data_IF_606581324789
#
_entry.id   IF_606581324789
#
_cell.length_a   1.000
_cell.length_b   1.000
_cell.length_c   1.000
_cell.angle_alpha   90.00
_cell.angle_beta   90.00
_cell.angle_gamma   90.00
#
_symmetry.space_group_name_H-M   'P 1'
#
loop_
_entity.id
_entity.type
_entity.pdbx_description
1 polymer ?
#
# COMPACT_ATOMS: atom_id res chain seq x y z
N UNK A 1 -14.67 -15.05 8.49
CA UNK A 1 -12.87 -14.73 8.81
C UNK A 1 -12.49 -15.12 10.17
N UNK A 2 -12.02 -16.49 9.81
CA UNK A 2 -11.59 -17.23 11.14
C UNK A 2 -9.96 -17.14 11.71
N UNK A 3 -9.41 -16.16 10.95
CA UNK A 3 -7.83 -15.40 11.70
C UNK A 3 -8.44 -14.34 12.91
N UNK A 4 -8.05 -14.72 13.87
CA UNK A 4 -8.18 -13.63 15.56
C UNK A 4 -7.16 -13.18 15.54
N UNK A 5 -6.40 -12.37 14.30
CA UNK A 5 -5.26 -11.23 14.25
C UNK A 5 -6.24 -10.20 13.54
N UNK A 6 -5.85 -9.31 14.76
CA UNK A 6 -6.31 -7.86 14.66
C UNK A 6 -5.57 -7.22 13.08
N UNK A 7 -6.25 -6.46 12.49
CA UNK A 7 -5.23 -5.79 11.26
C UNK A 7 -4.87 -4.65 12.18
N UNK A 8 -3.70 -4.19 11.27
CA UNK A 8 -2.82 -2.85 11.97
C UNK A 8 -3.92 -1.77 11.46
N UNK A 9 -4.29 -1.86 10.36
CA UNK A 9 -5.19 -0.67 9.75
C UNK A 9 -6.28 -1.42 8.60
N UNK A 10 -6.93 -0.29 8.09
CA UNK A 10 -7.92 -0.56 7.16
C UNK A 10 -7.95 0.61 6.28
N UNK A 11 -8.10 -0.03 4.77
CA UNK A 11 -7.89 0.27 3.87
C UNK A 11 -9.81 0.55 2.97
N UNK A 12 -10.40 1.81 2.59
CA UNK A 12 -11.68 1.54 2.20
C UNK A 12 -11.58 1.70 0.74
N UNK A 13 -12.18 1.21 -0.24
CA UNK A 13 -12.03 1.36 -1.09
C UNK A 13 -13.28 2.12 -1.71
N UNK A 14 -13.85 3.15 -3.02
CA UNK A 14 -14.74 3.04 -3.16
C UNK A 14 -15.08 4.11 -4.22
N UNK A 15 -15.08 3.60 -5.58
CA UNK A 15 -15.59 4.54 -6.61
C UNK A 15 -16.78 4.08 -7.47
N UNK A 16 -16.89 4.91 -8.05
CA UNK A 16 -18.40 5.16 -8.62
C UNK A 16 -18.11 5.35 -10.36
N UNK A 17 -17.19 6.25 -10.36
CA UNK A 17 -16.54 6.95 -11.61
C UNK A 17 -15.37 6.72 -11.93
N UNK A 18 -14.89 6.37 -13.15
CA UNK A 18 -15.23 5.80 -14.62
C UNK A 18 -15.19 4.21 -14.02
N UNK A 19 -15.46 3.65 -13.16
CA UNK A 19 -16.50 2.30 -12.93
C UNK A 19 -16.94 2.14 -11.36
N UNK A 20 -17.53 1.16 -11.00
CA UNK A 20 -17.73 1.10 -9.79
C UNK A 20 -16.44 0.10 -9.46
N UNK A 21 -16.51 0.30 -8.24
CA UNK A 21 -15.90 -0.84 -7.23
C UNK A 21 -15.81 -0.14 -5.57
N UNK A 22 -16.15 -1.51 -4.56
CA UNK A 22 -16.40 -1.40 -3.29
C UNK A 22 -15.50 -2.31 -2.91
N UNK A 23 -14.94 -1.75 -1.80
CA UNK A 23 -14.04 -3.03 -1.11
C UNK A 23 -13.15 -2.54 0.00
N UNK A 24 -12.97 -3.45 0.87
CA UNK A 24 -11.84 -3.09 2.12
C UNK A 24 -10.48 -4.16 2.04
N UNK A 25 -9.44 -3.07 1.56
CA UNK A 25 -8.15 -4.33 2.44
C UNK A 25 -7.59 -3.43 3.86
N UNK A 26 -7.03 -4.59 4.26
CA UNK A 26 -6.20 -4.11 5.67
C UNK A 26 -4.76 -4.98 5.71
N UNK A 27 -4.18 -4.62 6.43
CA UNK A 27 -2.72 -4.88 6.77
C UNK A 27 -3.08 -5.88 7.41
N UNK A 28 -2.60 -6.90 7.44
CA UNK A 28 -2.49 -8.22 8.99
C UNK A 28 -0.94 -7.84 9.27
N UNK A 29 -1.03 -8.15 10.79
CA UNK A 29 0.33 -8.33 11.33
C UNK A 29 1.11 -9.47 11.01
N UNK A 30 2.11 -9.35 10.03
CA UNK A 30 2.95 -10.27 9.97
C UNK A 30 3.46 -10.40 10.76
N UNK A 31 3.49 -12.33 11.28
CA UNK A 31 4.07 -13.34 12.02
C UNK A 31 5.19 -13.88 11.12
N UNK A 32 6.35 -13.58 11.59
CA UNK A 32 7.38 -14.25 10.22
C UNK A 32 7.82 -15.45 10.39
N UNK A 33 7.67 -16.19 11.45
CA UNK A 33 8.20 -17.15 12.07
C UNK A 33 7.50 -18.69 11.67
N UNK A 34 5.76 -18.12 11.14
CA UNK A 34 5.05 -19.72 10.60
C UNK A 34 3.89 -19.55 9.66
N UNK A 35 3.78 -18.14 9.31
CA UNK A 35 3.04 -17.95 8.18
C UNK A 35 3.50 -17.72 6.53
N UNK A 36 2.34 -18.21 5.59
CA UNK A 36 2.42 -17.69 4.31
C UNK A 36 2.30 -15.98 4.34
N UNK A 37 3.62 -15.45 3.94
CA UNK A 37 3.58 -13.93 3.93
C UNK A 37 2.25 -13.53 3.03
N UNK A 38 1.07 -14.42 1.90
CA UNK A 38 0.52 -13.75 1.08
C UNK A 38 -0.70 -13.88 1.84
N UNK A 39 -1.15 -12.96 1.59
CA UNK A 39 -2.51 -12.28 2.10
C UNK A 39 -3.35 -12.74 1.36
N UNK A 40 -4.77 -12.71 1.19
CA UNK A 40 -5.90 -13.21 0.59
C UNK A 40 -6.36 -12.11 0.23
N UNK A 41 -6.98 -11.44 -0.99
CA UNK A 41 -7.86 -10.64 -1.70
C UNK A 41 -8.86 -11.24 -2.00
N UNK A 42 -9.75 -11.19 -1.84
CA UNK A 42 -11.02 -11.86 -3.06
C UNK A 42 -11.83 -11.01 -3.58
N UNK A 43 -11.92 -11.13 -4.85
CA UNK A 43 -12.53 -10.99 -5.91
C UNK A 43 -13.73 -10.96 -6.32
N UNK A 44 -14.84 -10.30 -6.10
CA UNK A 44 -16.39 -10.50 -6.18
C UNK A 44 -16.70 -9.74 -7.16
N UNK A 45 -18.01 -10.20 -8.43
CA UNK A 45 -18.55 -9.39 -9.46
C UNK A 45 -19.73 -9.05 -9.20
N UNK A 46 -20.34 -8.28 -8.81
CA UNK A 46 -21.61 -7.97 -8.07
C UNK A 46 -22.50 -8.70 -7.33
N UNK A 47 -21.35 -9.17 -6.08
CA UNK A 47 -21.82 -9.77 -5.23
C UNK A 47 -21.20 -11.09 -5.20
N UNK A 48 -21.12 -11.76 -6.61
CA UNK A 48 -20.45 -13.59 -7.13
C UNK A 48 -19.18 -13.22 -7.12
N UNK A 49 -18.90 -14.33 -6.15
CA UNK A 49 -17.20 -14.44 -6.18
C UNK A 49 -16.67 -14.71 -7.65
N UNK A 50 -15.27 -14.31 -7.23
CA UNK A 50 -14.83 -14.57 -9.10
C UNK A 50 -13.27 -15.35 -8.76
N UNK A 51 -12.58 -14.98 -7.86
CA UNK A 51 -11.44 -15.87 -7.76
C UNK A 51 -10.47 -15.03 -6.40
N UNK A 52 -9.59 -15.52 -6.00
CA UNK A 52 -8.56 -15.01 -4.89
C UNK A 52 -7.24 -15.02 -5.45
N UNK A 53 -7.17 -13.36 -5.12
CA UNK A 53 -5.52 -12.76 -5.44
C UNK A 53 -4.87 -13.25 -7.22
N UNK A 54 -6.32 -12.46 -7.79
CA UNK A 54 -5.71 -11.95 -8.94
C UNK A 54 -4.84 -11.46 -9.37
N UNK A 55 -3.34 -11.52 -9.91
CA UNK A 55 -2.67 -10.90 -10.40
C UNK A 55 -2.90 -10.22 -11.37
N UNK A 56 -3.53 -10.26 -12.38
CA UNK A 56 -3.81 -9.21 -13.38
C UNK A 56 -4.75 -8.01 -12.86
N UNK A 57 -5.44 -8.15 -12.00
CA UNK A 57 -6.07 -6.92 -11.30
C UNK A 57 -5.44 -6.27 -10.25
N UNK A 58 -4.88 -7.40 -9.38
CA UNK A 58 -4.15 -6.82 -7.99
C UNK A 58 -2.78 -6.60 -8.12
N UNK A 59 -1.90 -5.53 -8.07
CA UNK A 59 -0.48 -5.51 -8.11
C UNK A 59 0.02 -6.71 -7.12
N UNK A 60 1.30 -7.60 -7.77
CA UNK A 60 1.57 -8.32 -7.00
C UNK A 60 2.48 -7.83 -5.51
N UNK A 61 3.14 -6.94 -5.53
CA UNK A 61 3.52 -6.58 -4.00
C UNK A 61 2.18 -5.96 -3.06
N UNK A 62 0.86 -6.02 -3.86
CA UNK A 62 -0.31 -5.37 -2.70
C UNK A 62 -0.94 -7.06 -2.09
N UNK A 63 -0.33 -8.13 -2.80
CA UNK A 63 -1.08 -9.46 -2.51
C UNK A 63 -0.54 -9.74 -0.83
N UNK A 64 0.53 -9.56 -0.53
CA UNK A 64 0.70 -9.29 0.65
C UNK A 64 -0.44 -8.58 1.66
N UNK A 65 -1.58 -7.62 1.36
CA UNK A 65 -2.29 -7.29 2.10
C UNK A 65 -3.41 -8.31 2.16
N UNK A 66 -4.76 -8.60 2.65
CA UNK A 66 -6.11 -9.23 2.60
C UNK A 66 -7.14 -8.33 2.49
N UNK A 67 -8.09 -8.89 2.14
CA UNK A 67 -9.39 -8.00 2.08
C UNK A 67 -10.70 -8.83 0.85
N UNK A 68 -11.33 -7.70 0.75
CA UNK A 68 -12.64 -8.44 -0.31
C UNK A 68 -12.50 -7.05 -1.08
N UNK A 69 -13.04 -7.12 -2.19
CA UNK A 69 -12.76 -6.10 -3.47
C UNK A 69 -14.60 -6.41 -4.18
N UNK A 70 -15.39 -5.68 -4.19
CA UNK A 70 -16.22 -5.90 -5.62
C UNK A 70 -16.26 -4.73 -6.51
N UNK A 71 -16.44 -4.89 -7.33
CA UNK A 71 -16.40 -4.67 -8.89
C UNK A 71 -17.27 -5.34 -10.38
N UNK A 72 -18.47 -4.68 -9.95
CA UNK A 72 -19.41 -5.25 -11.00
C UNK A 72 -18.98 -5.23 -12.81
N UNK A 73 -18.00 -3.99 -12.61
CA UNK A 73 -17.83 -3.86 -13.97
C UNK A 73 -17.19 -4.60 -14.65
N UNK A 74 -16.36 -5.38 -13.66
CA UNK A 74 -14.98 -6.18 -14.16
C UNK A 74 -15.75 -7.39 -15.66
N UNK A 75 -14.70 -7.62 -16.77
CA UNK A 75 -15.17 -8.79 -17.68
C UNK A 75 -15.21 -9.73 -17.08
N UNK A 76 -16.54 -10.64 -16.95
CA UNK A 76 -16.40 -11.85 -16.30
C UNK A 76 -16.08 -13.26 -17.30
N UNK A 77 -16.35 -13.19 -18.95
CA UNK A 77 -15.94 -13.97 -19.44
C UNK A 77 -14.67 -13.93 -20.92
N UNK A 78 -13.49 -13.23 -19.68
CA UNK A 78 -12.49 -13.24 -20.26
C UNK A 78 -11.13 -13.64 -19.58
N UNK A 79 -10.10 -14.38 -20.51
CA UNK A 79 -9.19 -15.07 -20.47
C UNK A 79 -8.32 -14.86 -19.29
N UNK A 80 -7.09 -15.22 -18.45
CA UNK A 80 -6.58 -14.63 -17.41
C UNK A 80 -5.61 -13.79 -18.59
N UNK A 81 -4.90 -14.08 -19.89
CA UNK A 81 -4.06 -13.54 -20.51
C UNK A 81 -4.77 -12.41 -21.43
N UNK A 82 -5.93 -12.03 -21.56
CA UNK A 82 -6.91 -11.11 -22.16
C UNK A 82 -7.04 -9.44 -20.83
N UNK A 83 -7.18 -10.67 -19.46
CA UNK A 83 -6.90 -9.16 -18.41
C UNK A 83 -5.95 -8.71 -18.53
N UNK A 84 -4.71 -9.03 -18.69
CA UNK A 84 -3.22 -8.32 -18.63
C UNK A 84 -2.95 -7.08 -19.03
N UNK A 85 -4.05 -7.33 -20.53
CA UNK A 85 -3.80 -6.35 -21.63
C UNK A 85 -5.05 -5.29 -22.16
N UNK A 86 -6.27 -5.48 -20.65
CA UNK A 86 -7.31 -4.49 -20.51
C UNK A 86 -6.84 -3.18 -19.54
N UNK A 87 -6.97 -2.34 -20.86
CA UNK A 87 -7.21 -1.06 -19.81
C UNK A 87 -7.84 -0.73 -19.13
N UNK A 88 -8.90 -1.12 -18.38
CA UNK A 88 -9.90 -1.19 -17.41
C UNK A 88 -9.62 -1.81 -16.44
N UNK A 89 -8.61 -3.21 -16.64
CA UNK A 89 -7.29 -3.37 -15.78
C UNK A 89 -6.76 -2.60 -15.39
N UNK A 90 -6.10 -1.86 -15.92
CA UNK A 90 -5.41 -1.00 -15.14
C UNK A 90 -5.27 -0.29 -14.56
N UNK A 91 -6.69 0.68 -14.92
CA UNK A 91 -7.56 1.31 -14.23
C UNK A 91 -7.08 0.89 -12.98
N UNK A 92 -7.95 -0.23 -12.47
CA UNK A 92 -8.44 -0.44 -10.96
C UNK A 92 -7.32 -0.93 -10.42
N UNK A 93 -5.88 -1.21 -11.16
CA UNK A 93 -4.58 -1.30 -10.68
C UNK A 93 -4.35 -0.15 -9.95
N UNK A 94 -4.01 0.51 -10.75
CA UNK A 94 -3.54 1.91 -10.52
C UNK A 94 -4.35 2.67 -9.54
N UNK A 95 -5.96 2.30 -9.21
CA UNK A 95 -6.69 3.52 -8.37
C UNK A 95 -6.12 2.58 -7.25
N UNK A 96 -6.40 1.56 -6.73
CA UNK A 96 -5.47 0.57 -6.20
C UNK A 96 -4.45 1.09 -5.21
N UNK A 97 -3.76 0.81 -5.71
CA UNK A 97 -2.01 1.41 -5.85
C UNK A 97 -1.91 2.77 -5.30
N UNK A 98 -2.61 3.65 -5.91
CA UNK A 98 -3.05 4.79 -5.40
C UNK A 98 -3.55 5.18 -3.82
N UNK A 99 -4.84 4.22 -3.82
CA UNK A 99 -4.99 4.53 -2.68
C UNK A 99 -4.78 3.80 -1.54
N UNK A 100 -3.73 3.14 -1.89
CA UNK A 100 -2.68 2.10 -0.49
C UNK A 100 -1.79 3.58 -0.14
N UNK A 101 -1.15 3.71 -1.26
CA UNK A 101 -0.05 4.76 -0.82
C UNK A 101 -0.88 6.07 -0.37
N UNK A 102 -1.83 6.77 -0.70
CA UNK A 102 -2.50 8.02 -0.01
C UNK A 102 -2.49 7.25 1.58
N UNK A 103 -3.16 6.06 2.11
CA UNK A 103 -3.39 5.77 3.07
C UNK A 103 -2.10 6.09 3.66
N UNK A 104 -1.25 5.50 3.35
CA UNK A 104 0.22 5.29 4.27
C UNK A 104 0.84 6.82 4.01
N UNK A 105 0.56 7.64 3.58
CA UNK A 105 1.12 9.06 3.49
C UNK A 105 0.27 9.66 4.18
N UNK A 106 -0.99 9.60 4.49
CA UNK A 106 -2.01 10.46 5.46
C UNK A 106 -1.54 9.61 6.63
N UNK A 107 -1.62 8.68 6.62
CA UNK A 107 -0.83 7.98 8.44
C UNK A 107 0.74 8.60 8.71
N UNK A 108 1.20 9.11 7.95
CA UNK A 108 2.36 9.50 8.35
C UNK A 108 2.67 10.68 8.55
N UNK A 109 1.32 11.74 8.04
CA UNK A 109 1.35 13.29 8.01
C UNK A 109 0.50 13.17 9.12
N UNK A 110 -0.47 12.60 9.25
CA UNK A 110 -1.38 13.12 10.57
C UNK A 110 -1.38 12.14 11.69
N UNK A 111 -1.13 10.72 11.68
CA UNK A 111 -1.38 10.05 12.43
C UNK A 111 -0.21 9.35 12.83
N UNK A 112 0.81 10.29 12.96
CA UNK A 112 2.68 9.73 13.11
C UNK A 112 3.28 8.86 13.75
N UNK A 113 2.67 9.35 14.74
CA UNK A 113 2.89 7.47 16.19
C UNK A 113 2.39 6.13 15.78
N UNK A 114 1.37 6.43 14.65
CA UNK A 114 0.66 5.24 14.40
C UNK A 114 1.81 4.52 13.47
N UNK A 115 1.85 5.35 12.78
CA UNK A 115 2.50 5.19 11.22
C UNK A 115 4.11 4.48 11.95
N UNK A 116 4.83 4.69 13.17
CA UNK A 116 5.97 4.75 13.18
C UNK A 116 6.17 3.16 14.10
N UNK A 117 4.56 3.48 14.95
CA UNK A 117 4.17 1.77 15.62
C UNK A 117 4.30 0.70 14.84
N UNK A 118 3.57 1.08 13.31
CA UNK A 118 3.16 0.22 12.23
C UNK A 118 4.67 -0.33 11.38
N UNK A 119 5.69 0.74 11.53
CA UNK A 119 6.83 1.08 10.67
C UNK A 119 7.62 -0.50 10.22
N UNK A 120 7.56 -1.25 11.17
CA UNK A 120 8.53 -2.86 11.07
C UNK A 120 7.52 -4.13 10.56
N UNK A 121 6.04 -3.44 10.14
CA UNK A 121 5.42 -4.60 9.30
C UNK A 121 4.84 -4.09 8.24
N UNK A 122 5.33 -2.28 8.11
CA UNK A 122 4.97 -2.00 7.10
C UNK A 122 6.11 -1.88 5.68
N UNK A 123 7.48 -1.60 6.66
CA UNK A 123 7.82 -1.28 5.80
C UNK A 123 8.87 -2.45 4.46
N UNK A 124 8.62 -3.87 5.06
CA UNK A 124 9.02 -4.88 3.87
C UNK A 124 7.64 -4.85 2.77
N UNK A 125 6.52 -4.17 2.91
CA UNK A 125 5.58 -3.88 2.05
C UNK A 125 5.75 -2.82 0.98
N UNK A 126 6.37 -1.38 1.50
CA UNK A 126 6.91 -0.49 0.84
C UNK A 126 8.03 -0.90 -0.11
N UNK A 127 9.32 -1.95 0.61
CA UNK A 127 10.50 -1.51 -0.18
C UNK A 127 9.93 -2.52 -1.24
N UNK A 128 8.98 -3.64 -1.18
CA UNK A 128 8.46 -4.60 -2.08
C UNK A 128 7.76 -3.84 -3.51
N UNK A 129 7.03 -2.90 -3.12
CA UNK A 129 6.60 -2.26 -3.78
C UNK A 129 7.06 -1.06 -4.60
N UNK A 130 8.09 -0.74 -3.74
CA UNK A 130 9.20 0.26 -4.60
C UNK A 130 10.08 -0.21 -5.85
N UNK A 131 9.91 -1.57 -5.24
CA UNK A 131 11.11 -2.67 -6.41
C UNK A 131 10.44 -3.16 -7.71
N UNK A 132 8.67 -3.04 -7.60
CA UNK A 132 8.43 -3.47 -8.16
C UNK A 132 6.99 -2.38 -9.27
N UNK A 133 6.98 -1.20 -8.36
CA UNK A 133 5.70 -0.25 -8.71
C UNK A 133 6.49 1.44 -9.02
N UNK A 134 7.02 1.75 -10.24
CA UNK A 134 8.14 3.20 -9.84
C UNK A 134 6.69 4.54 -9.10
N UNK A 135 6.02 4.39 -9.69
CA UNK A 135 4.54 5.30 -9.48
C UNK A 135 4.31 5.33 -8.01
N UNK A 136 4.75 3.85 -7.55
CA UNK A 136 4.38 3.96 -5.90
C UNK A 136 5.48 4.25 -5.51
N UNK A 137 6.51 3.61 -5.67
CA UNK A 137 7.88 4.61 -5.50
C UNK A 137 8.13 5.98 -4.89
N UNK A 138 7.78 6.97 -6.11
CA UNK A 138 7.74 8.27 -6.77
C UNK A 138 6.66 8.92 -5.04
N UNK A 139 5.60 8.61 -4.90
CA UNK A 139 4.68 8.45 -3.92
C UNK A 139 5.55 8.18 -2.62
N UNK A 140 5.74 6.97 -2.61
CA UNK A 140 6.05 6.47 -0.71
C UNK A 140 7.44 7.31 -0.55
N UNK A 141 8.70 7.28 -1.52
CA UNK A 141 9.81 7.94 -1.23
C UNK A 141 9.90 8.84 -0.07
N UNK A 142 9.36 9.69 0.47
CA UNK A 142 9.29 11.10 1.00
C UNK A 142 8.66 10.40 2.46
N UNK A 143 7.62 9.44 2.49
CA UNK A 143 7.36 8.75 3.59
C UNK A 143 7.93 7.80 4.56
N UNK A 144 9.46 7.11 3.60
CA UNK A 144 10.13 6.05 4.30
C UNK A 144 10.94 6.58 5.67
N UNK A 145 10.65 5.65 6.54
CA UNK A 145 11.54 5.77 8.26
C UNK A 145 12.92 5.36 8.22
N UNK A 146 13.61 6.48 8.81
CA UNK A 146 14.94 5.66 9.49
C UNK A 146 15.15 6.03 10.66
N UNK A 147 15.73 4.81 11.48
CA UNK A 147 16.02 5.18 13.32
C UNK A 147 17.24 5.63 12.87
N UNK A 148 17.62 7.02 13.54
CA UNK A 148 18.71 7.20 13.71
C UNK A 148 19.50 6.73 15.36
N UNK A 149 20.99 7.02 15.68
CA UNK A 149 21.13 6.35 16.57
C UNK A 149 20.72 6.80 17.88
N UNK A 150 19.33 7.03 17.81
CA UNK A 150 18.81 7.60 19.75
C UNK A 150 17.61 6.63 19.44
N UNK A 151 17.38 5.74 18.09
CA UNK A 151 16.59 4.52 18.12
C UNK A 151 15.15 5.43 17.63
N UNK A 152 14.73 6.87 17.01
CA UNK A 152 13.77 7.35 16.70
C UNK A 152 14.10 7.15 15.25
N UNK A 153 12.63 7.41 14.98
CA UNK A 153 11.93 7.15 13.38
C UNK A 153 12.06 8.80 12.52
N UNK A 154 12.78 8.71 11.55
CA UNK A 154 12.98 9.91 10.91
C UNK A 154 12.74 9.21 9.58
N UNK A 155 11.78 10.87 9.01
CA UNK A 155 11.38 10.60 7.39
C UNK A 155 13.41 11.28 6.89
N UNK A 156 13.46 11.07 5.70
CA UNK A 156 14.47 12.01 5.28
C UNK A 156 14.15 13.59 4.88
N UNK A 157 13.41 14.22 5.14
CA UNK A 157 13.07 15.65 5.40
C UNK A 157 13.35 15.60 6.62
N UNK A 158 12.94 14.95 7.96
CA UNK A 158 13.04 15.34 9.29
C UNK A 158 14.84 15.10 9.67
N UNK A 159 15.59 14.44 8.61
CA UNK A 159 16.62 14.23 8.97
C UNK A 159 17.60 15.39 8.83
N UNK A 160 17.12 15.65 7.31
CA UNK A 160 17.71 17.04 6.65
C UNK A 160 17.35 17.99 7.41
N UNK A 161 16.25 19.04 7.99
CA UNK A 161 16.21 19.49 8.90
C UNK A 161 17.03 19.55 9.68
N UNK A 162 16.80 18.62 10.29
CA UNK A 162 18.13 18.00 12.00
C UNK A 162 19.44 18.61 11.50
N UNK A 163 19.59 18.09 10.24
CA UNK A 163 21.47 18.28 10.36
C UNK A 163 21.75 19.82 9.84
N UNK A 164 20.47 20.69 8.97
CA UNK A 164 20.62 22.17 9.08
C UNK A 164 20.68 22.95 10.69
N UNK A 165 20.12 22.45 11.31
CA UNK A 165 19.39 22.88 12.43
C UNK A 165 20.70 23.05 13.42
N UNK A 166 21.16 21.78 13.31
CA UNK A 166 22.42 21.22 13.81
C UNK A 166 24.00 22.30 13.10
N UNK A 167 23.86 22.47 12.01
CA UNK A 167 25.25 22.88 11.26
C UNK A 167 24.57 24.49 11.24
N UNK A 168 23.70 24.76 12.17
CA UNK A 168 23.23 26.22 11.69
C UNK A 168 23.27 27.02 10.36
N UNK A 169 22.97 26.17 9.59
CA UNK A 169 22.94 26.15 8.13
C UNK A 169 21.20 27.08 8.05
N UNK A 170 21.37 27.98 7.37
CA UNK A 170 19.93 28.47 6.55
C UNK A 170 19.33 27.49 5.58
N UNK A 171 17.54 27.61 5.26
CA UNK A 171 16.81 27.03 4.32
C UNK A 171 17.78 26.73 2.95
N UNK A 172 18.74 27.79 2.58
CA UNK A 172 19.41 28.07 0.98
C UNK A 172 20.78 26.84 1.10
N UNK A 173 21.15 26.26 1.59
CA UNK A 173 22.25 25.70 1.41
C UNK A 173 21.71 24.43 0.86
N UNK A 174 22.32 24.02 -0.81
CA UNK A 174 22.09 22.76 -1.17
C UNK A 174 22.97 21.50 -0.41
N UNK A 175 22.40 20.15 -0.37
CA UNK A 175 22.64 19.18 0.29
C UNK A 175 23.60 18.94 -0.58
N UNK A 176 24.82 18.39 -0.20
CA UNK A 176 26.15 17.99 -0.67
C UNK A 176 26.19 16.49 -0.72
#
# INVERSE_FOLDING_TARGET
FHDYKEPLFWIHLNMDYPFNLKGILYFPKINTEYENLEGTIKLYSNQVFIADNIKEVIPEFLLLLKGVIDCPDLPLNVSRSALQNDGFVKKISDYITKKVADKLSGMCKVEREEYEKYWDDISPFIKFGCLKDDKFCEKMKDYMLFKNLEGKYLTLEDYVKAAKEAAGETEETPLV
#
